data_IF_369653439533
#
_entry.id   IF_369653439533
#
_cell.length_a   1.000
_cell.length_b   1.000
_cell.length_c   1.000
_cell.angle_alpha   90.00
_cell.angle_beta   90.00
_cell.angle_gamma   90.00
#
_symmetry.space_group_name_H-M   'P 1'
#
loop_
_entity.id
_entity.type
_entity.pdbx_description
1 polymer ?
#
# COMPACT_ATOMS: atom_id res chain seq x y z
N UNK A 1 -53.90 -13.30 -41.88
CA UNK A 1 -53.52 -14.22 -41.60
C UNK A 1 -52.85 -13.54 -40.12
N UNK A 2 -53.09 -13.83 -38.89
CA UNK A 2 -52.52 -13.58 -37.71
C UNK A 2 -51.34 -14.64 -37.30
N UNK A 3 -50.54 -13.41 -36.58
CA UNK A 3 -49.64 -14.39 -35.58
C UNK A 3 -49.08 -13.13 -34.55
N UNK A 4 -49.38 -12.82 -33.74
CA UNK A 4 -49.67 -13.62 -32.31
C UNK A 4 -47.96 -13.60 -31.87
N UNK A 5 -47.92 -12.67 -30.56
CA UNK A 5 -46.58 -12.19 -30.17
C UNK A 5 -46.69 -11.60 -28.45
N UNK A 6 -46.57 -12.53 -27.51
CA UNK A 6 -47.31 -12.35 -26.10
C UNK A 6 -45.87 -11.59 -26.13
N UNK A 7 -46.03 -10.02 -25.40
CA UNK A 7 -45.18 -9.24 -24.36
C UNK A 7 -44.76 -9.73 -22.97
N UNK A 8 -44.16 -11.01 -23.06
CA UNK A 8 -42.80 -10.71 -21.43
C UNK A 8 -42.74 -9.61 -21.10
N UNK A 9 -43.36 -9.06 -20.25
CA UNK A 9 -43.17 -8.16 -19.21
C UNK A 9 -41.84 -8.64 -18.17
N UNK A 10 -40.30 -8.33 -19.02
CA UNK A 10 -39.59 -8.51 -17.40
C UNK A 10 -39.66 -7.32 -16.90
N UNK A 11 -40.09 -7.92 -15.40
CA UNK A 11 -40.05 -7.08 -14.48
C UNK A 11 -38.37 -6.71 -13.70
N UNK A 12 -37.76 -5.16 -14.15
CA UNK A 12 -37.12 -4.80 -13.69
C UNK A 12 -36.84 -4.74 -12.30
N UNK A 13 -35.26 -5.69 -11.93
CA UNK A 13 -35.17 -5.25 -10.41
C UNK A 13 -35.09 -3.85 -9.88
N UNK A 14 -35.82 -3.71 -8.79
CA UNK A 14 -35.56 -2.05 -8.44
C UNK A 14 -34.18 -2.63 -7.96
N UNK A 15 -33.29 -1.01 -8.45
CA UNK A 15 -31.59 -0.58 -7.92
C UNK A 15 -31.28 -0.78 -6.11
N UNK A 16 -31.01 -1.59 -5.78
CA UNK A 16 -31.38 -1.61 -4.42
C UNK A 16 -30.57 0.03 -3.72
N UNK A 17 -30.57 0.60 -3.02
CA UNK A 17 -30.00 1.64 -2.34
C UNK A 17 -28.49 1.44 -1.86
N UNK A 18 -27.53 2.17 -2.45
CA UNK A 18 -26.49 2.09 -2.51
C UNK A 18 -25.72 1.90 -0.68
N UNK A 19 -24.64 0.97 -0.65
CA UNK A 19 -25.03 0.92 0.80
C UNK A 19 -24.39 2.24 1.66
N UNK A 20 -24.22 2.31 3.05
CA UNK A 20 -24.11 3.53 3.26
C UNK A 20 -22.44 3.64 3.57
N UNK A 21 -22.44 4.88 2.78
CA UNK A 21 -20.58 5.33 2.38
C UNK A 21 -19.92 5.10 4.17
N UNK A 22 -18.89 4.69 3.47
CA UNK A 22 -18.24 4.47 5.25
C UNK A 22 -17.88 5.51 5.65
N UNK A 23 -17.81 5.68 7.18
CA UNK A 23 -17.33 7.34 7.58
C UNK A 23 -16.15 7.70 7.53
N UNK A 24 -15.88 8.83 6.90
CA UNK A 24 -14.64 9.83 6.62
C UNK A 24 -13.79 9.50 7.54
N UNK A 25 -12.57 8.88 7.26
CA UNK A 25 -11.18 8.87 8.38
C UNK A 25 -10.63 9.99 8.93
N UNK A 26 -10.10 9.48 9.81
CA UNK A 26 -9.75 10.92 10.98
C UNK A 26 -8.71 11.88 10.22
N UNK A 27 -8.65 13.05 10.81
CA UNK A 27 -7.53 13.79 9.48
C UNK A 27 -6.21 13.53 9.98
N UNK A 28 -5.44 13.17 8.78
CA UNK A 28 -3.72 13.05 8.67
C UNK A 28 -4.19 11.24 8.38
N UNK A 29 -5.47 10.68 8.25
CA UNK A 29 -5.47 9.55 7.83
C UNK A 29 -6.16 9.00 6.74
N UNK A 30 -5.87 9.21 5.26
CA UNK A 30 -6.63 9.52 3.79
C UNK A 30 -5.06 8.84 3.19
N UNK A 31 -5.68 8.51 1.94
CA UNK A 31 -4.80 7.76 1.52
C UNK A 31 -3.45 8.91 1.00
N UNK A 32 -4.47 9.78 1.04
CA UNK A 32 -3.32 11.48 0.25
C UNK A 32 -2.28 11.03 1.42
N UNK A 33 -2.23 10.98 2.87
CA UNK A 33 -1.51 11.25 3.49
C UNK A 33 -0.78 9.86 3.70
N UNK A 34 -0.98 8.69 3.36
CA UNK A 34 -0.15 7.59 2.88
C UNK A 34 0.72 7.57 1.90
N UNK A 35 0.48 8.32 0.63
CA UNK A 35 0.88 8.72 -0.94
C UNK A 35 1.96 9.50 -0.19
N UNK A 36 1.68 10.46 0.25
CA UNK A 36 2.77 11.86 0.78
C UNK A 36 3.74 10.95 1.45
N UNK A 37 3.53 10.11 2.64
CA UNK A 37 4.66 9.05 3.52
C UNK A 37 5.45 8.44 2.56
N UNK A 38 4.49 7.66 1.65
CA UNK A 38 5.74 6.75 1.01
C UNK A 38 6.12 7.54 -0.21
N UNK A 39 5.77 8.61 -0.83
CA UNK A 39 6.62 9.71 -1.47
C UNK A 39 7.89 10.44 -0.61
N UNK A 40 7.89 10.75 0.44
CA UNK A 40 8.73 11.29 0.97
C UNK A 40 10.03 9.96 1.51
N UNK A 41 9.32 8.83 1.77
CA UNK A 41 9.92 7.04 1.57
C UNK A 41 10.90 7.68 0.64
N UNK A 42 10.20 7.65 -0.64
CA UNK A 42 10.76 7.19 -1.51
C UNK A 42 12.22 7.96 -2.17
N UNK A 43 12.18 9.06 -1.86
CA UNK A 43 12.97 10.66 -1.66
C UNK A 43 14.26 9.95 -1.31
N UNK A 44 14.63 9.92 0.32
CA UNK A 44 15.14 9.25 1.28
C UNK A 44 15.66 8.24 0.74
N UNK A 45 15.11 7.26 0.54
CA UNK A 45 15.27 5.54 0.21
C UNK A 45 16.30 6.19 -1.51
N UNK A 46 16.20 6.63 -2.56
CA UNK A 46 16.79 7.31 -3.24
C UNK A 46 17.80 8.00 -2.99
N UNK A 47 17.94 9.16 -2.07
CA UNK A 47 19.45 9.85 -1.56
C UNK A 47 20.23 8.12 -0.77
N UNK A 48 19.48 7.98 0.14
CA UNK A 48 20.55 6.75 0.41
C UNK A 48 21.56 5.70 -0.41
N UNK A 49 20.34 5.67 -1.56
CA UNK A 49 21.37 4.81 -2.74
C UNK A 49 22.31 4.90 -3.46
N UNK A 50 22.38 6.96 -3.51
CA UNK A 50 22.89 7.40 -4.34
C UNK A 50 24.37 7.68 -3.31
N UNK A 51 24.55 7.15 -1.89
CA UNK A 51 25.52 7.50 -1.40
C UNK A 51 25.80 6.45 -0.77
N UNK A 52 25.43 5.53 -0.85
CA UNK A 52 25.62 3.77 -0.57
C UNK A 52 25.85 2.98 -1.99
N UNK A 53 26.84 2.95 -2.76
CA UNK A 53 26.99 2.25 -3.96
C UNK A 53 26.89 0.61 -3.77
N UNK A 54 27.34 0.09 -2.56
CA UNK A 54 27.20 -1.34 -2.40
C UNK A 54 25.92 -1.86 -2.20
N UNK A 55 25.19 -1.17 -1.37
CA UNK A 55 23.66 -1.23 -1.55
C UNK A 55 22.56 -0.99 -2.83
N UNK A 56 22.85 0.10 -3.31
CA UNK A 56 22.68 0.50 -4.50
C UNK A 56 22.84 -1.20 -5.55
N UNK A 57 23.85 -1.19 -6.00
CA UNK A 57 24.34 -2.31 -6.16
C UNK A 57 23.58 -3.46 -6.37
N UNK A 58 23.57 -4.02 -5.13
CA UNK A 58 22.57 -4.70 -4.36
C UNK A 58 21.28 -4.89 -4.71
N UNK A 59 20.57 -3.89 -4.58
CA UNK A 59 19.07 -3.51 -4.88
C UNK A 59 19.37 -3.92 -6.12
N UNK A 60 19.54 -3.26 -7.27
CA UNK A 60 19.94 -3.41 -8.84
C UNK A 60 19.97 -4.79 -8.90
N UNK A 61 20.67 -5.63 -8.49
CA UNK A 61 20.96 -6.97 -9.06
C UNK A 61 19.56 -7.86 -8.69
N UNK A 62 18.59 -7.46 -7.94
CA UNK A 62 17.31 -7.91 -7.64
C UNK A 62 16.42 -8.10 -9.11
N UNK A 63 16.71 -6.98 -9.84
CA UNK A 63 15.62 -6.73 -11.20
C UNK A 63 15.25 -7.94 -11.96
N UNK A 64 14.19 -8.68 -12.34
CA UNK A 64 13.54 -9.57 -12.77
C UNK A 64 13.66 -10.85 -12.05
N UNK A 65 13.91 -10.64 -10.51
CA UNK A 65 13.51 -12.03 -9.77
C UNK A 65 12.23 -12.47 -9.43
N UNK A 66 12.04 -13.43 -9.08
CA UNK A 66 10.46 -13.67 -8.18
C UNK A 66 9.93 -12.95 -7.14
N UNK A 67 8.98 -12.46 -6.43
CA UNK A 67 9.04 -11.91 -5.78
C UNK A 67 9.24 -12.86 -4.18
N UNK A 68 9.21 -14.00 -4.18
CA UNK A 68 9.81 -15.11 -3.23
C UNK A 68 11.09 -15.16 -2.81
N UNK A 69 11.89 -15.72 -4.04
CA UNK A 69 13.34 -15.32 -3.99
C UNK A 69 13.47 -13.70 -3.76
N UNK A 70 13.27 -13.17 -4.09
CA UNK A 70 13.82 -11.28 -3.56
C UNK A 70 13.17 -11.53 -2.90
N UNK A 71 12.48 -11.81 -1.70
CA UNK A 71 12.14 -11.48 -0.62
C UNK A 71 13.04 -12.01 0.39
N UNK A 72 13.73 -13.68 -0.04
CA UNK A 72 14.83 -14.34 0.91
C UNK A 72 16.36 -13.62 0.59
N UNK A 73 16.83 -12.90 -0.86
CA UNK A 73 18.08 -12.39 -0.55
C UNK A 73 17.86 -11.36 -0.09
N UNK A 74 16.51 -10.14 0.10
CA UNK A 74 16.92 -9.19 0.49
C UNK A 74 17.16 -9.31 2.38
N UNK A 75 16.17 -10.47 2.47
CA UNK A 75 16.29 -10.99 4.49
C UNK A 75 18.16 -11.30 4.28
N UNK A 76 18.62 -12.12 3.75
CA UNK A 76 19.76 -12.63 3.83
C UNK A 76 20.98 -11.19 3.95
N UNK A 77 20.62 -10.98 3.17
CA UNK A 77 21.18 -9.37 2.97
C UNK A 77 21.41 -8.19 3.98
N UNK A 78 19.99 -8.28 4.62
CA UNK A 78 20.02 -6.97 6.13
C UNK A 78 20.35 -8.19 7.61
N UNK A 79 20.45 -9.49 7.40
CA UNK A 79 21.06 -10.09 8.40
C UNK A 79 22.82 -10.20 8.33
N UNK A 80 23.04 -9.77 7.33
CA UNK A 80 24.35 -10.14 6.92
C UNK A 80 24.86 -8.23 7.19
N UNK A 81 23.71 -7.26 7.17
CA UNK A 81 23.98 -6.03 6.85
C UNK A 81 23.24 -5.39 7.58
N UNK A 82 23.30 -5.23 9.67
CA UNK A 82 22.23 -4.70 10.60
C UNK A 82 22.26 -3.09 10.97
N UNK A 83 23.73 -3.25 10.18
CA UNK A 83 23.65 -1.31 9.79
C UNK A 83 22.59 -0.91 8.72
N UNK A 84 22.97 -1.48 7.67
CA UNK A 84 21.89 -0.60 6.64
C UNK A 84 20.64 -1.09 6.75
N UNK A 85 20.00 -1.96 7.42
CA UNK A 85 19.13 -2.59 7.79
C UNK A 85 18.40 -1.27 9.11
N UNK A 86 19.09 -0.85 9.77
CA UNK A 86 18.51 -0.01 11.24
C UNK A 86 18.24 1.26 9.86
N UNK A 87 19.45 1.95 9.16
CA UNK A 87 19.22 3.11 8.26
C UNK A 87 18.12 2.93 7.47
N UNK A 88 17.68 1.86 6.90
CA UNK A 88 16.58 1.80 5.88
C UNK A 88 15.28 1.42 6.59
N UNK A 89 15.35 1.25 7.75
CA UNK A 89 14.37 1.35 8.96
C UNK A 89 13.81 2.01 9.29
N UNK A 90 15.04 3.31 9.57
CA UNK A 90 14.86 4.49 10.05
C UNK A 90 14.38 5.37 8.89
N UNK A 91 14.36 5.24 7.57
CA UNK A 91 14.04 6.00 6.37
C UNK A 91 12.42 5.55 6.35
N UNK A 92 11.87 4.53 6.81
CA UNK A 92 10.73 3.70 6.60
C UNK A 92 9.74 4.31 8.32
N UNK A 93 10.16 4.85 8.34
CA UNK A 93 9.86 5.60 9.98
C UNK A 93 8.28 6.22 9.32
N UNK A 94 8.36 7.75 8.45
CA UNK A 94 7.05 8.02 7.98
C UNK A 94 6.00 7.38 7.96
N UNK A 95 5.91 6.38 7.30
CA UNK A 95 4.63 5.41 7.57
C UNK A 95 4.59 4.26 7.97
N UNK A 96 5.67 4.29 8.75
CA UNK A 96 5.44 2.61 10.40
C UNK A 96 4.53 4.36 11.28
N UNK A 97 5.04 5.50 11.66
CA UNK A 97 4.06 6.19 12.34
C UNK A 97 2.59 7.01 11.82
N UNK A 98 3.01 6.88 10.40
CA UNK A 98 1.20 7.10 9.64
C UNK A 98 0.19 5.17 10.23
N UNK A 99 0.80 4.42 9.83
CA UNK A 99 0.25 3.32 10.62
C UNK A 99 -0.12 3.04 11.86
N UNK A 100 0.66 3.37 12.70
CA UNK A 100 0.69 3.54 14.39
C UNK A 100 -0.48 4.54 14.72
N UNK A 101 -0.28 5.68 14.07
CA UNK A 101 -1.31 6.71 14.40
C UNK A 101 -2.82 6.22 13.96
N UNK A 102 -2.74 5.81 12.82
CA UNK A 102 -4.21 5.28 11.84
C UNK A 102 -5.18 4.02 11.69
N UNK A 103 -4.31 3.08 11.88
CA UNK A 103 -4.48 1.42 12.25
C UNK A 103 -5.17 1.38 13.99
N UNK A 104 -4.60 2.18 14.85
CA UNK A 104 -5.43 2.26 16.31
C UNK A 104 -6.79 2.07 16.34
N UNK A 105 -7.55 0.93 16.83
CA UNK A 105 -8.83 0.78 16.83
C UNK A 105 -8.90 2.39 17.56
N UNK A 106 -10.32 2.89 16.99
CA UNK A 106 -11.42 3.84 17.27
C UNK A 106 -11.70 3.67 18.67
N UNK A 107 -11.23 4.70 19.46
CA UNK A 107 -12.00 4.40 21.04
C UNK A 107 -13.27 4.27 21.00
N UNK A 108 -14.03 3.13 21.66
CA UNK A 108 -14.99 2.69 21.46
C UNK A 108 -16.48 3.64 22.07
N UNK A 109 -16.21 4.99 21.93
CA UNK A 109 -16.61 5.55 22.89
C UNK A 109 -16.42 7.04 22.22
N UNK A 110 -17.45 7.62 21.40
CA UNK A 110 -18.46 8.80 20.67
C UNK A 110 -19.50 8.79 20.13
#
# INVERSE_FOLDING_TARGET
MLFGGSAMAFAQPTPAPPPPAPAAPPPGCTAADLAQASGVVGTATGQYLFTHPDVNNFFTSLRGLPNEELRGRVQTYMDANPQVQAELNAIRQPVTDLRNRCDAPAPLDR
#
